data_IF_799045048824
#
_entry.id   IF_799045048824
#
_cell.length_a   1.000
_cell.length_b   1.000
_cell.length_c   1.000
_cell.angle_alpha   90.00
_cell.angle_beta   90.00
_cell.angle_gamma   90.00
#
_symmetry.space_group_name_H-M   'P 1'
#
loop_
_entity.id
_entity.type
_entity.pdbx_description
1 polymer ?
#
# COMPACT_ATOMS: atom_id res chain seq x y z
N UNK A 1 -25.45 25.96 4.60
CA UNK A 1 -25.03 25.52 3.19
C UNK A 1 -23.92 26.78 2.74
N UNK A 2 -22.54 26.15 2.95
CA UNK A 2 -21.01 27.02 2.54
C UNK A 2 -20.94 27.00 1.21
N UNK A 3 -20.63 27.73 0.12
CA UNK A 3 -20.54 27.56 -1.08
C UNK A 3 -19.21 27.06 -1.08
N UNK A 4 -18.87 26.54 -1.72
CA UNK A 4 -17.22 26.15 -2.15
C UNK A 4 -16.92 27.31 -3.35
N UNK A 5 -16.09 28.36 -2.74
CA UNK A 5 -15.67 28.97 -3.75
C UNK A 5 -14.38 28.62 -4.04
N UNK A 6 -14.56 27.99 -5.69
CA UNK A 6 -13.49 27.04 -6.72
C UNK A 6 -12.52 28.00 -6.90
N UNK A 7 -11.14 28.14 -6.26
CA UNK A 7 -10.47 29.03 -6.87
C UNK A 7 -9.24 28.27 -7.75
N UNK A 8 -9.70 28.60 -9.11
CA UNK A 8 -9.33 28.21 -10.41
C UNK A 8 -8.08 29.28 -10.60
N UNK A 9 -6.48 28.37 -10.56
CA UNK A 9 -5.15 28.76 -10.36
C UNK A 9 -5.50 28.96 -12.08
N UNK A 10 -4.61 30.34 -12.76
CA UNK A 10 -4.63 30.61 -14.20
C UNK A 10 -3.85 29.98 -14.77
N UNK A 11 -4.36 29.88 -15.87
CA UNK A 11 -2.98 28.93 -17.04
C UNK A 11 -1.65 29.43 -17.30
N UNK A 12 -1.61 30.38 -16.50
CA UNK A 12 -0.15 31.25 -16.35
C UNK A 12 0.76 30.80 -15.44
N UNK A 13 -0.48 30.03 -14.79
CA UNK A 13 0.71 29.38 -13.17
C UNK A 13 1.26 28.04 -13.66
N UNK A 14 0.58 27.70 -14.91
CA UNK A 14 1.26 26.50 -15.11
C UNK A 14 2.48 26.09 -15.65
N UNK A 15 2.79 27.29 -16.57
CA UNK A 15 4.00 27.39 -17.63
C UNK A 15 5.03 27.32 -16.34
N UNK A 16 5.33 27.98 -15.37
CA UNK A 16 6.05 28.33 -14.42
C UNK A 16 6.40 26.98 -13.73
N UNK A 17 5.68 26.06 -13.65
CA UNK A 17 5.34 24.62 -13.27
C UNK A 17 5.92 23.42 -13.62
N UNK A 18 6.33 23.50 -14.84
CA UNK A 18 6.92 22.83 -15.74
C UNK A 18 5.55 21.37 -16.04
N UNK A 19 4.03 21.76 -15.94
CA UNK A 19 3.56 21.19 -16.18
C UNK A 19 3.03 21.31 -17.96
N UNK A 20 3.38 20.81 -18.78
CA UNK A 20 2.95 21.05 -20.04
C UNK A 20 1.43 19.93 -20.34
N UNK A 21 0.32 20.56 -20.28
CA UNK A 21 -0.82 20.19 -20.65
C UNK A 21 -0.78 20.42 -22.20
N UNK A 22 -0.81 19.35 -23.09
CA UNK A 22 -0.67 19.36 -24.31
C UNK A 22 0.46 18.80 -25.11
N UNK A 23 0.09 17.72 -25.70
CA UNK A 23 1.22 16.74 -26.36
C UNK A 23 2.39 15.77 -25.97
N UNK A 24 1.79 14.51 -25.48
CA UNK A 24 2.74 13.81 -25.78
C UNK A 24 3.98 13.93 -24.99
N UNK A 25 3.90 13.35 -23.83
CA UNK A 25 5.70 12.30 -23.19
C UNK A 25 6.89 12.85 -23.05
N UNK A 26 6.77 14.02 -22.20
CA UNK A 26 7.83 14.60 -21.55
C UNK A 26 8.39 14.95 -20.46
N UNK A 27 7.45 14.55 -19.51
CA UNK A 27 7.70 14.55 -18.11
C UNK A 27 8.32 13.63 -17.33
N UNK A 28 9.11 12.62 -18.43
CA UNK A 28 9.43 11.79 -17.94
C UNK A 28 10.87 11.13 -18.59
N UNK A 29 11.30 12.42 -19.05
CA UNK A 29 12.74 12.64 -19.73
C UNK A 29 14.24 11.91 -18.87
N UNK A 30 13.86 10.23 -18.52
CA UNK A 30 14.78 9.63 -17.63
C UNK A 30 16.03 8.87 -18.71
N UNK A 31 17.35 9.31 -18.35
CA UNK A 31 18.20 8.62 -19.59
C UNK A 31 18.95 7.45 -18.99
N UNK A 32 17.81 6.67 -17.38
CA UNK A 32 18.10 5.73 -17.24
C UNK A 32 18.34 4.75 -18.11
N UNK A 33 18.92 3.28 -17.97
CA UNK A 33 19.59 2.32 -18.76
C UNK A 33 17.89 1.19 -18.33
N UNK A 34 17.29 0.92 -20.05
CA UNK A 34 16.39 0.11 -19.83
C UNK A 34 16.60 -1.06 -19.47
N UNK A 35 15.83 -2.16 -18.55
CA UNK A 35 15.97 -3.35 -18.14
C UNK A 35 15.63 -4.15 -19.54
N UNK A 36 16.54 -5.36 -19.55
CA UNK A 36 16.41 -5.75 -21.31
C UNK A 36 17.28 -7.25 -21.01
N UNK A 37 16.76 -8.41 -21.48
CA UNK A 37 17.39 -9.68 -21.35
C UNK A 37 16.86 -10.07 -20.23
N UNK A 38 15.67 -10.42 -19.27
CA UNK A 38 15.77 -10.57 -17.96
C UNK A 38 14.04 -11.96 -17.99
N UNK A 39 14.02 -12.24 -18.97
CA UNK A 39 12.85 -12.66 -19.28
C UNK A 39 12.85 -14.21 -18.96
N UNK A 40 13.99 -14.79 -19.38
CA UNK A 40 14.23 -15.52 -19.24
C UNK A 40 14.68 -16.73 -17.35
N UNK A 41 14.67 -15.08 -16.90
CA UNK A 41 14.81 -15.83 -15.23
C UNK A 41 13.84 -16.09 -14.78
N UNK A 42 12.41 -15.25 -15.44
CA UNK A 42 11.00 -15.12 -14.73
C UNK A 42 10.55 -16.76 -14.64
N UNK A 43 11.38 -17.92 -16.07
CA UNK A 43 11.01 -19.34 -15.82
C UNK A 43 12.21 -20.39 -15.36
N UNK A 44 13.29 -19.62 -15.06
CA UNK A 44 13.83 -20.73 -14.78
C UNK A 44 13.87 -21.57 -13.66
N UNK A 45 14.16 -22.53 -13.91
CA UNK A 45 13.92 -24.24 -12.87
C UNK A 45 13.98 -23.50 -11.25
N UNK A 46 14.84 -22.53 -10.82
CA UNK A 46 15.14 -22.42 -9.78
C UNK A 46 14.32 -21.59 -9.01
N UNK A 47 13.66 -20.24 -9.95
CA UNK A 47 12.74 -19.47 -9.74
C UNK A 47 11.04 -20.17 -9.76
N UNK A 48 10.77 -20.92 -10.54
CA UNK A 48 9.82 -22.12 -10.71
C UNK A 48 9.29 -22.37 -9.25
N UNK A 49 10.61 -23.03 -8.71
CA UNK A 49 10.58 -23.97 -7.68
C UNK A 49 10.54 -22.91 -6.41
N UNK A 50 11.21 -21.98 -6.35
CA UNK A 50 11.28 -21.16 -5.27
C UNK A 50 9.42 -19.75 -5.45
N UNK A 51 9.22 -19.96 -6.52
CA UNK A 51 7.64 -19.16 -6.33
C UNK A 51 6.63 -20.28 -6.36
N UNK A 52 6.89 -21.31 -6.61
CA UNK A 52 5.62 -22.27 -6.27
C UNK A 52 5.81 -22.63 -4.07
N UNK A 53 6.94 -22.54 -3.90
CA UNK A 53 7.06 -23.12 -2.43
C UNK A 53 6.59 -21.58 -1.53
N UNK A 54 7.22 -20.42 -2.24
CA UNK A 54 6.49 -18.74 -1.42
C UNK A 54 5.04 -18.59 -1.60
N UNK A 55 4.34 -19.30 -3.43
CA UNK A 55 2.65 -19.12 -3.49
C UNK A 55 1.87 -19.56 -2.43
N UNK A 56 2.41 -20.74 -1.98
CA UNK A 56 1.80 -21.55 -1.12
C UNK A 56 2.12 -21.32 0.55
N UNK A 57 2.57 -20.72 0.83
CA UNK A 57 2.92 -20.45 2.39
C UNK A 57 2.19 -19.91 2.88
N UNK A 58 1.46 -20.99 4.42
CA UNK A 58 0.49 -20.28 5.20
C UNK A 58 -1.31 -20.69 4.42
N UNK A 59 -1.29 -21.56 3.48
CA UNK A 59 -1.61 -22.27 2.42
C UNK A 59 -2.07 -23.46 2.51
N UNK A 60 -1.19 -24.60 2.48
CA UNK A 60 -1.14 -25.91 2.62
C UNK A 60 -1.97 -26.56 2.76
N UNK A 61 -3.23 -26.63 3.26
CA UNK A 61 -4.38 -26.94 3.62
C UNK A 61 -5.29 -27.00 2.42
N UNK A 62 -4.97 -25.86 1.17
CA UNK A 62 -5.91 -25.92 0.44
C UNK A 62 -5.86 -27.02 -1.32
N UNK A 63 -7.17 -27.49 -1.41
CA UNK A 63 -7.09 -28.64 -2.16
C UNK A 63 -6.24 -28.24 -3.60
N UNK A 64 -6.40 -27.02 -3.80
CA UNK A 64 -5.99 -26.27 -5.09
C UNK A 64 -4.21 -26.41 -5.18
N UNK A 65 -3.86 -26.69 -3.84
CA UNK A 65 -2.39 -26.74 -3.55
C UNK A 65 -1.86 -27.88 -3.24
N UNK A 66 -2.98 -28.65 -2.61
CA UNK A 66 -2.66 -30.32 -2.89
C UNK A 66 -2.61 -31.19 -4.37
N UNK A 67 -3.32 -30.72 -4.77
CA UNK A 67 -3.62 -31.58 -6.16
C UNK A 67 -2.27 -30.73 -6.89
N UNK A 68 -1.76 -29.34 -6.76
CA UNK A 68 -0.74 -29.25 -7.70
C UNK A 68 0.69 -30.14 -7.12
N UNK A 69 0.73 -30.27 -5.83
CA UNK A 69 2.09 -30.95 -5.16
C UNK A 69 1.82 -32.47 -5.74
N UNK A 70 0.53 -33.58 -5.66
CA UNK A 70 0.48 -34.57 -6.03
C UNK A 70 1.17 -34.73 -7.50
N UNK A 71 1.41 -33.79 -8.16
CA UNK A 71 2.23 -34.30 -10.00
C UNK A 71 2.65 -32.74 -9.89
N UNK A 72 3.68 -32.42 -8.89
CA UNK A 72 4.76 -31.37 -8.75
C UNK A 72 5.87 -31.16 -9.93
N UNK A 73 6.28 -31.98 -9.95
CA UNK A 73 7.37 -32.39 -11.21
C UNK A 73 6.52 -31.88 -12.71
N UNK A 74 5.66 -32.31 -13.54
CA UNK A 74 4.87 -31.97 -13.97
C UNK A 74 4.09 -30.78 -14.31
N UNK A 75 3.98 -30.29 -13.03
CA UNK A 75 3.07 -28.85 -13.25
C UNK A 75 4.13 -27.89 -13.18
N UNK A 76 5.28 -28.23 -12.84
CA UNK A 76 6.38 -26.54 -13.01
C UNK A 76 7.22 -27.18 -14.56
N UNK A 77 6.98 -28.10 -15.11
CA UNK A 77 7.19 -28.77 -16.21
C UNK A 77 6.49 -27.95 -17.20
N UNK A 78 5.19 -27.76 -17.16
CA UNK A 78 3.85 -27.08 -17.64
C UNK A 78 3.85 -25.57 -17.75
N UNK A 79 4.60 -25.03 -15.84
CA UNK A 79 5.03 -23.71 -16.01
C UNK A 79 6.16 -23.11 -16.84
N UNK A 80 6.98 -23.91 -17.19
CA UNK A 80 8.36 -23.90 -17.75
C UNK A 80 7.89 -23.46 -19.01
N UNK A 81 7.20 -24.56 -19.78
CA UNK A 81 6.56 -24.54 -20.64
C UNK A 81 5.60 -23.35 -21.42
N UNK A 82 4.60 -22.68 -20.62
CA UNK A 82 3.69 -22.21 -20.81
C UNK A 82 4.30 -20.52 -20.88
N UNK A 83 5.61 -20.39 -20.47
CA UNK A 83 5.95 -19.32 -19.89
C UNK A 83 7.52 -18.95 -21.32
N UNK A 84 8.32 -19.96 -21.44
CA UNK A 84 8.98 -20.09 -22.31
C UNK A 84 8.41 -20.22 -23.93
N UNK A 85 7.51 -20.96 -24.22
CA UNK A 85 6.77 -20.68 -25.04
C UNK A 85 5.55 -19.62 -25.57
N UNK A 86 5.81 -18.50 -24.06
CA UNK A 86 4.67 -17.56 -24.32
C UNK A 86 3.00 -18.05 -24.49
N UNK A 87 2.85 -19.25 -24.35
CA UNK A 87 1.48 -19.45 -24.05
C UNK A 87 0.48 -19.29 -23.17
N UNK A 88 1.36 -18.78 -22.14
CA UNK A 88 0.28 -18.57 -20.51
C UNK A 88 -1.09 -17.45 -21.10
N UNK A 89 -2.06 -17.91 -20.74
CA UNK A 89 -3.31 -17.23 -20.36
C UNK A 89 -3.82 -17.18 -19.18
N UNK A 90 -3.46 -15.92 -18.87
CA UNK A 90 -4.50 -16.00 -17.47
C UNK A 90 -5.44 -15.98 -17.14
N UNK A 91 -6.34 -16.96 -15.67
CA UNK A 91 -7.37 -17.76 -15.56
C UNK A 91 -8.23 -17.09 -15.14
N UNK A 92 -9.34 -17.75 -15.13
CA UNK A 92 -10.46 -17.16 -14.80
C UNK A 92 -10.56 -16.76 -13.00
N UNK A 93 -10.76 -15.17 -12.83
CA UNK A 93 -10.84 -14.92 -11.27
C UNK A 93 -12.56 -15.68 -10.50
N UNK A 94 -11.89 -16.20 -9.28
CA UNK A 94 -13.16 -16.35 -8.50
C UNK A 94 -13.29 -14.88 -7.58
N UNK A 95 -14.51 -14.56 -7.70
CA UNK A 95 -14.65 -13.65 -7.31
C UNK A 95 -15.37 -13.42 -5.37
N UNK A 96 -14.35 -12.51 -4.39
CA UNK A 96 -15.39 -12.79 -3.26
C UNK A 96 -15.30 -11.68 -2.89
N UNK A 97 -16.63 -11.29 -2.18
CA UNK A 97 -16.94 -10.28 -1.51
C UNK A 97 -16.08 -10.14 0.11
N UNK A 98 -15.53 -8.96 0.52
CA UNK A 98 -15.03 -8.66 1.70
C UNK A 98 -16.11 -7.42 2.04
N UNK A 99 -16.04 -7.31 3.88
CA UNK A 99 -16.61 -6.05 4.22
C UNK A 99 -16.11 -5.56 5.05
N UNK A 100 -15.10 -5.55 5.32
CA UNK A 100 -13.97 -5.43 6.68
C UNK A 100 -12.58 -4.97 5.80
N UNK A 101 -12.46 -3.53 6.27
CA UNK A 101 -13.02 -2.43 6.69
C UNK A 101 -13.93 -1.76 5.82
N UNK A 102 -13.92 -2.14 4.39
CA UNK A 102 -15.51 -1.67 3.44
C UNK A 102 -15.73 -2.88 2.69
N UNK A 103 -17.16 -2.63 2.35
CA UNK A 103 -17.11 -3.23 0.65
C UNK A 103 -16.02 -3.77 -0.24
N UNK A 104 -15.65 -4.49 -0.88
CA UNK A 104 -14.69 -4.63 -1.79
C UNK A 104 -14.89 -6.48 -2.56
N UNK A 105 -14.52 -6.10 -3.95
CA UNK A 105 -14.98 -7.93 -4.65
C UNK A 105 -13.06 -7.86 -4.62
N UNK A 106 -12.58 -8.94 -3.87
CA UNK A 106 -11.81 -9.87 -4.10
C UNK A 106 -11.42 -10.84 -5.43
N UNK A 107 -10.71 -10.72 -5.95
CA UNK A 107 -10.41 -11.18 -7.52
C UNK A 107 -9.42 -12.22 -6.98
N UNK A 108 -9.54 -13.33 -7.05
CA UNK A 108 -8.70 -14.51 -6.36
C UNK A 108 -8.10 -15.11 -7.82
N UNK A 109 -7.16 -14.71 -8.07
CA UNK A 109 -6.27 -16.10 -9.42
C UNK A 109 -6.36 -17.13 -9.15
N UNK A 110 -6.79 -18.10 -9.85
CA UNK A 110 -6.00 -19.67 -9.53
C UNK A 110 -4.55 -19.70 -9.16
N UNK A 111 -4.49 -21.04 -8.00
CA UNK A 111 -2.88 -21.30 -7.78
C UNK A 111 -2.20 -21.40 -8.51
N UNK A 112 -2.56 -22.23 -9.58
CA UNK A 112 -2.25 -22.88 -10.96
C UNK A 112 -3.03 -22.39 -11.99
N UNK A 113 -2.24 -21.71 -13.33
CA UNK A 113 -0.63 -20.85 -12.86
C UNK A 113 -0.56 -19.81 -13.05
N UNK A 114 -1.76 -19.13 -12.11
CA UNK A 114 -1.17 -17.69 -12.00
C UNK A 114 -0.84 -16.86 -10.81
N UNK A 115 -1.27 -17.50 -9.66
CA UNK A 115 -0.49 -16.86 -8.81
C UNK A 115 1.21 -17.79 -8.21
N UNK A 116 1.88 -18.61 -9.21
CA UNK A 116 2.98 -18.77 -9.12
C UNK A 116 3.58 -18.28 -10.27
N UNK A 117 3.34 -17.88 -11.45
CA UNK A 117 3.59 -16.60 -12.39
C UNK A 117 3.83 -15.40 -11.69
N UNK A 118 2.36 -14.78 -10.94
CA UNK A 118 2.98 -13.72 -10.39
C UNK A 118 4.03 -13.69 -8.98
N UNK A 119 4.42 -14.52 -8.70
CA UNK A 119 5.76 -14.52 -7.60
C UNK A 119 6.90 -14.74 -8.67
N UNK A 120 6.87 -16.25 -9.74
CA UNK A 120 7.92 -15.52 -10.50
C UNK A 120 8.58 -14.32 -11.01
N UNK A 121 7.66 -13.83 -11.36
CA UNK A 121 7.56 -12.06 -11.70
C UNK A 121 8.09 -11.09 -10.66
N UNK A 122 8.04 -11.30 -9.51
CA UNK A 122 7.94 -10.59 -8.38
C UNK A 122 9.19 -10.85 -7.77
N UNK A 123 10.27 -12.19 -7.69
CA UNK A 123 11.00 -12.81 -7.41
C UNK A 123 12.24 -11.51 -7.97
N UNK A 124 12.01 -11.74 -9.64
CA UNK A 124 12.71 -10.66 -10.80
C UNK A 124 12.44 -9.49 -10.85
N UNK A 125 11.29 -9.14 -10.78
CA UNK A 125 11.26 -7.41 -10.83
C UNK A 125 11.39 -6.62 -9.90
N UNK A 126 11.35 -7.85 -8.54
CA UNK A 126 10.27 -6.58 -7.11
C UNK A 126 11.66 -5.66 -6.88
N UNK A 127 12.95 -6.55 -6.63
CA UNK A 127 13.85 -5.12 -6.38
C UNK A 127 14.16 -4.07 -7.47
N UNK A 128 14.19 -4.53 -8.63
CA UNK A 128 13.84 -3.52 -9.63
C UNK A 128 13.03 -2.75 -9.55
N UNK A 129 11.79 -2.85 -9.17
CA UNK A 129 10.28 -2.07 -9.35
C UNK A 129 10.66 -1.06 -7.57
N UNK A 130 11.46 -1.68 -7.21
CA UNK A 130 11.43 -1.26 -5.78
C UNK A 130 12.26 0.06 -5.69
N UNK A 131 13.20 -0.23 -6.71
CA UNK A 131 14.25 0.99 -6.28
C UNK A 131 13.98 1.98 -7.04
N UNK A 132 13.11 2.27 -7.77
CA UNK A 132 12.33 3.34 -8.60
C UNK A 132 10.72 3.90 -7.46
N UNK A 133 10.49 3.57 -6.41
CA UNK A 133 9.83 4.08 -5.00
C UNK A 133 10.94 5.00 -4.29
N UNK A 134 10.40 6.01 -3.73
CA UNK A 134 10.94 7.13 -2.86
C UNK A 134 11.09 6.37 -1.50
N UNK A 135 11.50 7.05 -0.96
CA UNK A 135 11.55 6.86 0.23
C UNK A 135 10.13 6.52 1.41
N UNK A 136 9.67 7.97 0.77
CA UNK A 136 8.15 8.14 1.75
C UNK A 136 7.06 6.96 0.84
N UNK A 137 7.56 6.20 0.14
CA UNK A 137 6.22 5.18 -0.17
C UNK A 137 6.50 3.95 0.18
N UNK A 138 5.38 3.91 1.13
CA UNK A 138 5.58 2.65 2.51
C UNK A 138 4.65 0.80 2.04
N UNK A 139 3.69 1.19 1.18
CA UNK A 139 3.08 0.16 1.29
C UNK A 139 2.99 -1.45 -0.06
N UNK A 140 3.19 -2.42 0.69
CA UNK A 140 4.10 -3.55 -0.20
C UNK A 140 5.26 -3.59 -0.13
N UNK A 141 5.99 -3.34 0.76
CA UNK A 141 7.87 -2.89 0.70
C UNK A 141 8.11 -3.48 1.46
N UNK A 142 8.92 -4.32 1.18
CA UNK A 142 9.76 -5.49 2.89
C UNK A 142 10.37 -4.22 3.10
N UNK A 143 10.28 -4.32 4.53
CA UNK A 143 11.67 -3.38 4.90
C UNK A 143 10.74 -1.93 5.66
N UNK A 144 9.25 -1.29 5.19
CA UNK A 144 8.64 -0.83 5.24
C UNK A 144 7.42 -1.37 5.41
N UNK A 145 5.40 -0.64 5.45
CA UNK A 145 4.60 -0.80 5.97
C UNK A 145 4.37 0.44 6.77
N UNK A 146 3.02 -0.25 8.06
CA UNK A 146 2.21 0.69 8.73
C UNK A 146 3.27 1.10 9.34
N UNK A 147 3.99 0.44 10.39
CA UNK A 147 4.72 0.82 11.08
C UNK A 147 5.84 1.86 10.63
N UNK A 148 6.69 1.80 9.76
CA UNK A 148 7.90 2.57 9.29
C UNK A 148 7.42 3.76 8.60
N UNK A 149 6.37 3.88 7.79
CA UNK A 149 4.96 4.72 7.93
C UNK A 149 4.82 5.86 9.09
N UNK A 150 4.25 4.84 9.85
CA UNK A 150 3.93 5.98 11.00
C UNK A 150 5.36 6.26 12.16
N UNK A 151 6.22 5.04 12.17
CA UNK A 151 7.33 5.95 12.82
C UNK A 151 7.77 7.46 12.29
N UNK A 152 7.96 7.43 10.94
CA UNK A 152 8.73 8.45 10.36
C UNK A 152 7.93 8.85 10.25
N UNK A 153 6.45 9.50 10.25
CA UNK A 153 5.65 10.67 10.23
C UNK A 153 5.68 11.19 11.70
N UNK A 154 5.24 10.23 12.56
CA UNK A 154 5.88 10.78 14.10
C UNK A 154 6.87 11.43 14.46
N UNK A 155 7.71 11.06 13.69
CA UNK A 155 9.55 11.89 13.69
C UNK A 155 9.11 12.99 13.33
N UNK A 156 8.74 13.07 12.33
CA UNK A 156 8.70 14.51 11.54
C UNK A 156 8.30 15.88 12.39
N UNK A 157 6.98 14.87 12.73
CA UNK A 157 5.84 16.02 14.13
C UNK A 157 6.51 16.23 15.20
N UNK A 158 7.80 15.36 15.49
CA UNK A 158 7.80 15.81 17.28
C UNK A 158 9.45 16.81 16.47
N UNK A 159 9.99 16.29 15.25
CA UNK A 159 11.00 17.28 14.92
C UNK A 159 11.49 18.41 14.63
N UNK A 160 9.63 18.61 13.43
CA UNK A 160 9.70 20.26 13.00
C UNK A 160 7.97 20.32 13.16
N UNK A 161 7.47 20.57 14.51
CA UNK A 161 6.12 21.03 15.08
C UNK A 161 5.61 22.03 14.65
N UNK A 162 6.80 23.21 14.14
CA UNK A 162 6.15 24.44 13.40
C UNK A 162 6.02 24.19 11.70
N UNK A 163 6.89 23.64 11.26
CA UNK A 163 6.41 23.26 10.03
C UNK A 163 5.30 22.22 9.48
N UNK A 164 5.02 21.18 10.77
CA UNK A 164 3.82 20.64 10.59
C UNK A 164 2.76 20.83 11.36
N UNK A 165 1.82 22.14 11.34
CA UNK A 165 1.07 22.35 12.05
C UNK A 165 -0.64 22.35 11.22
N UNK A 166 -0.25 21.89 9.82
CA UNK A 166 -1.41 21.62 9.60
C UNK A 166 -0.99 20.20 8.24
N UNK A 167 -2.28 19.62 9.00
CA UNK A 167 -2.09 18.35 7.59
C UNK A 167 -3.13 18.55 6.75
N UNK A 168 -3.08 18.21 5.20
CA UNK A 168 -3.84 17.52 4.29
C UNK A 168 -3.75 16.15 4.11
N UNK A 169 -5.02 15.73 4.32
CA UNK A 169 -5.17 14.54 3.85
C UNK A 169 -6.17 14.30 3.08
N UNK A 170 -5.28 13.37 1.84
CA UNK A 170 -6.31 12.69 0.41
C UNK A 170 -6.54 11.18 0.36
N UNK A 171 -7.21 10.86 -0.59
CA UNK A 171 -7.36 9.75 -1.10
C UNK A 171 -7.76 9.40 -2.48
N UNK A 172 -7.00 8.52 -3.34
CA UNK A 172 -7.95 8.00 -4.27
C UNK A 172 -8.90 7.40 -4.31
N UNK A 173 -10.11 7.90 -5.20
CA UNK A 173 -11.20 7.61 -5.88
C UNK A 173 -11.44 6.49 -6.70
N UNK A 174 -11.45 5.25 -6.07
CA UNK A 174 -11.80 3.62 -5.87
C UNK A 174 -10.12 3.46 -7.14
N UNK A 175 -9.03 3.79 -6.49
CA UNK A 175 -7.75 3.71 -7.31
C UNK A 175 -7.62 2.22 -7.63
N UNK A 176 -7.74 1.27 -7.13
CA UNK A 176 -7.34 -0.11 -8.40
C UNK A 176 -8.38 -0.26 -9.09
N UNK A 177 -9.85 0.44 -9.26
CA UNK A 177 -10.91 0.08 -10.24
C UNK A 177 -10.17 1.06 -11.18
N UNK A 178 -9.60 2.38 -11.00
CA UNK A 178 -9.11 3.57 -11.85
C UNK A 178 -7.80 3.29 -12.41
N UNK A 179 -7.31 2.27 -12.37
CA UNK A 179 -6.04 2.64 -12.63
C UNK A 179 -5.89 2.13 -14.30
N UNK A 180 -5.65 2.98 -15.07
CA UNK A 180 -5.82 3.21 -16.72
C UNK A 180 -4.92 2.26 -17.22
N UNK A 181 -5.25 1.06 -18.05
CA UNK A 181 -3.97 -0.22 -18.50
C UNK A 181 -2.95 0.71 -19.59
N UNK A 182 -3.45 1.55 -20.13
CA UNK A 182 -2.39 2.63 -21.12
C UNK A 182 -1.38 2.95 -20.68
N UNK A 183 -1.90 4.00 -19.34
CA UNK A 183 -0.97 4.78 -19.00
C UNK A 183 -0.02 4.22 -17.66
N UNK A 184 -0.41 2.85 -17.50
CA UNK A 184 0.76 1.89 -16.60
C UNK A 184 0.99 1.34 -17.27
N UNK A 185 1.19 0.72 -18.75
CA UNK A 185 1.88 -0.36 -19.63
C UNK A 185 3.02 1.14 -19.72
N UNK A 186 2.05 2.42 -20.27
CA UNK A 186 3.46 3.28 -20.81
C UNK A 186 4.79 3.24 -19.90
N UNK A 187 4.13 3.84 -18.50
CA UNK A 187 5.20 3.89 -16.85
C UNK A 187 5.95 2.59 -17.21
N UNK A 188 5.47 1.25 -17.23
CA UNK A 188 6.71 0.40 -17.37
C UNK A 188 7.86 -0.04 -18.39
N UNK A 189 7.22 0.58 -19.50
CA UNK A 189 8.15 0.60 -20.83
C UNK A 189 9.24 1.95 -20.77
N UNK A 190 9.01 2.60 -19.59
CA UNK A 190 10.09 3.75 -19.37
C UNK A 190 11.00 3.04 -19.02
N UNK A 191 10.84 1.96 -18.44
CA UNK A 191 12.52 1.59 -17.63
C UNK A 191 12.44 -0.33 -18.09
N UNK A 192 11.87 -0.70 -19.08
CA UNK A 192 11.80 -1.89 -19.30
C UNK A 192 11.59 -1.96 -20.87
N UNK A 193 12.25 -2.62 -21.54
CA UNK A 193 12.47 -2.64 -22.75
C UNK A 193 12.92 -4.17 -23.08
N UNK A 194 12.58 -5.57 -22.52
CA UNK A 194 12.65 -6.60 -22.73
C UNK A 194 10.72 -6.97 -23.20
N UNK A 195 10.78 -7.28 -24.28
CA UNK A 195 9.87 -7.13 -25.08
C UNK A 195 9.07 -9.01 -25.00
N UNK A 196 9.76 -9.75 -24.50
CA UNK A 196 8.80 -10.84 -23.95
C UNK A 196 8.27 -10.55 -22.35
N UNK A 197 8.92 -10.23 -21.51
CA UNK A 197 8.52 -9.69 -20.09
C UNK A 197 7.49 -8.37 -20.67
N UNK A 198 7.24 -7.60 -21.36
CA UNK A 198 5.99 -6.75 -21.30
C UNK A 198 5.26 -7.31 -22.06
N UNK A 199 5.39 -8.16 -22.76
CA UNK A 199 4.13 -8.95 -23.43
C UNK A 199 3.28 -9.94 -22.60
N UNK A 200 4.10 -10.28 -21.12
CA UNK A 200 3.72 -11.17 -20.62
C UNK A 200 3.30 -10.16 -18.78
N UNK A 201 3.51 -9.60 -18.96
CA UNK A 201 3.04 -8.09 -17.76
C UNK A 201 1.65 -7.56 -18.89
N UNK A 202 1.33 -6.73 -20.04
CA UNK A 202 0.32 -6.92 -20.69
C UNK A 202 -0.98 -7.72 -20.02
N UNK A 203 -0.36 -8.95 -20.58
CA UNK A 203 -1.29 -9.99 -20.11
C UNK A 203 -1.81 -10.31 -19.18
N UNK A 204 -0.90 -9.49 -17.99
CA UNK A 204 -1.79 -10.06 -16.57
C UNK A 204 -2.25 -8.48 -16.20
N UNK A 205 -1.76 -7.17 -16.67
CA UNK A 205 -2.84 -5.93 -16.78
C UNK A 205 -4.00 -6.08 -17.45
N UNK A 206 -4.23 -6.57 -18.36
CA UNK A 206 -5.39 -6.93 -19.17
C UNK A 206 -6.46 -7.84 -18.65
N UNK A 207 -5.96 -8.82 -17.51
CA UNK A 207 -6.72 -10.20 -17.24
C UNK A 207 -7.89 -9.75 -16.65
N UNK A 208 -8.10 -8.66 -16.10
CA UNK A 208 -9.63 -8.19 -15.55
C UNK A 208 -10.42 -8.01 -16.76
N UNK A 209 -10.41 -8.15 -17.82
CA UNK A 209 -11.36 -8.05 -19.61
C UNK A 209 -11.69 -6.38 -19.71
N UNK A 210 -11.22 -5.54 -18.96
CA UNK A 210 -11.34 -4.51 -18.90
C UNK A 210 -10.18 -3.34 -19.81
N UNK A 211 -10.31 -2.28 -19.83
CA UNK A 211 -9.26 -1.13 -20.03
C UNK A 211 -8.83 -0.65 -18.77
N UNK A 212 -9.22 -0.55 -17.69
CA UNK A 212 -9.15 -0.20 -16.57
C UNK A 212 -8.85 -1.23 -15.44
N UNK A 213 -8.22 -0.81 -14.49
CA UNK A 213 -8.44 -1.62 -13.05
C UNK A 213 -7.55 -2.91 -13.15
N UNK A 214 -6.68 -3.00 -11.31
CA UNK A 214 -5.95 -4.26 -11.26
C UNK A 214 -6.94 -4.91 -10.63
N UNK A 215 -6.64 -6.32 -10.82
CA UNK A 215 -7.72 -7.16 -9.95
C UNK A 215 -6.87 -7.13 -8.49
N UNK A 216 -7.86 -6.88 -7.28
CA UNK A 216 -7.39 -6.65 -5.58
C UNK A 216 -7.16 -7.88 -5.51
N UNK A 217 -6.02 -8.42 -5.25
CA UNK A 217 -5.62 -10.14 -4.46
C UNK A 217 -4.48 -10.94 -5.44
N UNK A 218 -4.19 -10.01 -6.40
CA UNK A 218 -3.15 -10.67 -7.09
C UNK A 218 -1.43 -9.75 -6.79
N UNK A 219 -0.76 -10.66 -6.45
CA UNK A 219 0.50 -9.90 -5.93
C UNK A 219 1.08 -9.43 -6.71
N UNK A 220 1.13 -9.24 -8.01
CA UNK A 220 1.56 -7.81 -8.93
C UNK A 220 0.97 -7.13 -9.01
N UNK A 221 -0.16 -6.80 -8.22
CA UNK A 221 -1.28 -5.99 -8.46
C UNK A 221 -0.64 -4.31 -7.89
N UNK A 222 -0.28 -5.09 -6.39
CA UNK A 222 0.29 -4.40 -5.83
C UNK A 222 1.55 -3.87 -5.95
N UNK A 223 2.52 -4.35 -5.97
CA UNK A 223 3.93 -3.46 -7.33
C UNK A 223 3.22 -2.44 -8.59
N UNK A 224 2.46 -2.84 -8.97
CA UNK A 224 2.11 -2.31 -9.99
C UNK A 224 1.16 -0.91 -9.94
N UNK A 225 0.48 -1.37 -8.72
CA UNK A 225 -0.12 -0.03 -8.25
C UNK A 225 0.70 1.13 -7.42
N UNK A 226 1.84 0.61 -6.99
CA UNK A 226 2.63 1.16 -6.34
C UNK A 226 3.81 2.04 -7.52
N UNK A 227 3.85 1.59 -8.60
CA UNK A 227 4.68 1.40 -9.89
C UNK A 227 3.66 2.92 -10.71
N UNK A 228 2.57 2.62 -10.56
CA UNK A 228 1.95 3.87 -11.61
C UNK A 228 1.46 5.25 -10.71
N UNK A 229 2.05 5.16 -8.99
CA UNK A 229 2.19 6.26 -8.21
C UNK A 229 3.47 6.76 -8.76
N UNK A 230 4.33 5.97 -8.68
CA UNK A 230 6.30 6.46 -8.39
C UNK A 230 6.07 7.95 -9.18
N UNK A 231 6.30 7.75 -10.24
CA UNK A 231 6.91 9.23 -11.19
C UNK A 231 5.91 10.24 -10.44
N UNK A 232 4.60 10.56 -9.94
CA UNK A 232 3.97 11.12 -9.32
C UNK A 232 4.61 11.65 -7.90
N UNK A 233 4.90 10.52 -7.01
CA UNK A 233 5.93 10.74 -6.15
C UNK A 233 7.30 11.19 -6.19
N UNK A 234 7.78 11.11 -6.94
CA UNK A 234 8.99 11.83 -7.32
C UNK A 234 8.74 12.89 -7.65
N UNK A 235 7.92 13.54 -8.66
CA UNK A 235 7.50 15.06 -8.74
C UNK A 235 6.83 15.77 -7.50
N UNK A 236 5.97 14.86 -6.75
CA UNK A 236 5.94 15.83 -5.47
C UNK A 236 7.62 16.02 -4.75
N UNK A 237 7.96 15.36 -4.49
CA UNK A 237 9.21 15.30 -3.99
C UNK A 237 10.30 16.45 -4.55
N UNK A 238 10.80 16.36 -6.01
CA UNK A 238 11.81 17.31 -6.30
C UNK A 238 11.37 18.55 -7.16
N UNK A 239 9.84 18.30 -7.17
CA UNK A 239 9.41 19.49 -8.27
C UNK A 239 8.26 20.76 -7.60
N UNK A 240 7.05 20.11 -6.55
CA UNK A 240 6.27 20.39 -6.55
C UNK A 240 6.91 21.08 -4.88
N UNK A 241 7.59 20.38 -4.04
CA UNK A 241 8.29 20.99 -2.79
C UNK A 241 8.84 22.00 -3.00
N UNK A 242 9.82 22.26 -3.88
CA UNK A 242 10.65 23.22 -4.64
C UNK A 242 9.65 24.91 -4.86
N UNK A 243 8.26 24.08 -5.95
CA UNK A 243 7.35 25.57 -5.79
C UNK A 243 6.72 26.03 -4.95
N UNK A 244 6.15 25.16 -4.11
CA UNK A 244 5.66 25.32 -2.56
C UNK A 244 6.76 26.63 -2.09
N UNK A 245 7.97 26.21 -2.01
CA UNK A 245 9.32 26.56 -0.99
C UNK A 245 9.49 28.09 -1.71
N UNK A 246 9.42 27.97 -2.58
CA UNK A 246 9.37 29.64 -3.50
C UNK A 246 8.45 30.43 -3.30
N UNK A 247 7.47 29.75 -3.76
CA UNK A 247 6.04 30.49 -3.34
C UNK A 247 5.32 30.91 -2.17
N UNK A 248 5.70 30.10 -1.11
CA UNK A 248 5.05 30.10 0.28
C UNK A 248 5.95 30.68 1.45
N UNK A 249 7.71 30.09 0.69
CA UNK A 249 8.50 30.35 1.88
C UNK A 249 8.53 29.13 3.43
N UNK A 250 7.93 27.89 2.62
CA UNK A 250 7.45 26.70 3.08
C UNK A 250 7.69 26.21 3.04
N UNK A 251 8.24 24.40 3.29
CA UNK A 251 8.20 23.45 2.89
C UNK A 251 6.85 22.30 3.31
N UNK A 252 6.67 20.81 2.67
CA UNK A 252 5.72 20.17 3.36
C UNK A 252 6.40 19.23 3.57
N UNK A 253 5.85 17.95 4.25
CA UNK A 253 6.38 16.72 4.23
C UNK A 253 5.30 15.82 3.84
N UNK A 254 5.43 14.86 3.11
CA UNK A 254 5.09 13.99 2.25
C UNK A 254 4.75 12.21 2.43
N UNK A 255 4.30 11.73 2.80
CA UNK A 255 3.59 10.64 3.42
C UNK A 255 2.93 9.19 1.93
N UNK A 256 2.87 8.45 1.89
CA UNK A 256 1.74 7.87 0.96
C UNK A 256 2.04 6.02 1.29
N UNK A 257 0.36 6.01 1.38
CA UNK A 257 0.50 3.92 1.77
C UNK A 257 -0.57 3.74 0.74
N UNK A 258 -0.33 3.11 -0.20
CA UNK A 258 -1.22 3.29 -1.28
C UNK A 258 -1.51 4.61 -2.05
N UNK A 259 -2.79 4.51 -1.85
CA UNK A 259 -3.90 5.30 -2.28
C UNK A 259 -3.70 6.58 -1.50
N UNK A 260 -3.57 6.41 -0.11
CA UNK A 260 -3.99 7.10 1.26
C UNK A 260 -2.81 8.29 1.36
N UNK A 261 -2.81 9.60 1.90
CA UNK A 261 -1.83 10.40 1.27
C UNK A 261 -1.77 11.54 2.15
N UNK A 262 -0.56 11.83 2.90
CA UNK A 262 -0.99 12.61 3.99
C UNK A 262 0.43 13.75 3.75
N UNK A 263 0.10 15.25 3.68
CA UNK A 263 1.15 16.26 3.48
C UNK A 263 0.67 17.45 4.43
N UNK A 264 2.34 17.53 4.83
CA UNK A 264 1.95 18.27 6.49
C UNK A 264 2.71 20.19 6.15
N UNK A 265 2.48 20.84 6.31
CA UNK A 265 2.90 21.59 6.14
C UNK A 265 2.41 22.97 7.22
N UNK A 266 3.27 23.72 7.68
CA UNK A 266 3.42 25.27 8.63
C UNK A 266 1.79 26.28 7.93
N UNK A 267 1.96 26.28 6.71
CA UNK A 267 0.79 27.09 5.97
C UNK A 267 -0.25 25.95 5.42
N UNK A 268 -1.43 26.39 5.78
CA UNK A 268 -2.85 26.16 5.49
C UNK A 268 -3.18 26.54 3.51
N UNK A 269 -2.90 27.52 3.27
CA UNK A 269 -3.13 28.13 1.88
C UNK A 269 -1.91 27.83 1.10
N UNK A 270 -0.79 27.04 1.45
CA UNK A 270 -0.02 26.58 0.68
C UNK A 270 -0.39 24.81 0.62
N UNK A 271 -1.30 23.89 1.71
CA UNK A 271 -1.58 22.54 1.05
C UNK A 271 -3.08 22.84 0.39
N UNK A 272 -4.19 24.41 0.11
CA UNK A 272 -4.79 24.02 -0.78
C UNK A 272 -4.13 24.11 -2.02
N UNK A 273 -3.01 24.67 -2.41
CA UNK A 273 -2.14 24.97 -3.47
C UNK A 273 -1.69 23.54 -3.70
N UNK A 274 -1.24 22.62 -2.87
CA UNK A 274 -0.69 21.28 -2.57
C UNK A 274 -1.97 20.53 -3.45
N UNK A 275 -3.15 20.57 -3.06
CA UNK A 275 -4.09 19.73 -3.21
C UNK A 275 -4.38 19.83 -4.47
N UNK A 276 -4.65 21.62 -5.31
CA UNK A 276 -4.62 21.52 -6.70
C UNK A 276 -3.80 21.12 -7.28
N UNK A 277 -2.72 21.36 -7.37
CA UNK A 277 -1.84 21.02 -8.42
C UNK A 277 -1.28 19.04 -8.21
N UNK A 278 -2.00 18.85 -7.41
CA UNK A 278 -2.02 17.14 -7.07
C UNK A 278 -3.24 16.81 -7.93
N UNK A 279 -4.16 17.46 -7.44
CA UNK A 279 -5.63 17.11 -8.32
C UNK A 279 -5.25 17.05 -9.95
N UNK A 280 -4.63 18.31 -10.60
CA UNK A 280 -3.82 18.50 -12.07
C UNK A 280 -3.44 17.47 -11.98
N UNK A 281 -2.05 16.65 -11.69
CA UNK A 281 -1.19 16.08 -12.01
C UNK A 281 -1.83 14.37 -12.22
N UNK A 282 -2.81 14.10 -11.55
CA UNK A 282 -3.41 12.88 -11.13
C UNK A 282 -4.27 12.82 -11.99
N UNK A 283 -5.27 13.96 -12.55
CA UNK A 283 -5.73 13.64 -13.19
C UNK A 283 -5.38 13.81 -14.70
N UNK A 284 -4.38 14.71 -15.27
CA UNK A 284 -4.00 14.90 -16.16
C UNK A 284 -3.40 13.48 -17.08
N UNK A 285 -2.06 13.21 -15.77
CA UNK A 285 -0.81 12.20 -16.10
C UNK A 285 -1.33 10.88 -15.61
N UNK A 286 -2.62 10.48 -14.69
CA UNK A 286 -2.95 8.94 -14.45
C UNK A 286 -4.35 8.78 -13.94
N UNK A 287 -5.13 9.63 -14.58
CA UNK A 287 -6.26 9.85 -15.56
C UNK A 287 -7.05 9.29 -13.99
N UNK A 288 -6.62 9.54 -13.00
CA UNK A 288 -7.51 9.37 -11.47
C UNK A 288 -7.77 10.60 -10.96
N UNK A 289 -8.70 10.77 -10.14
CA UNK A 289 -9.31 11.51 -9.17
C UNK A 289 -9.26 11.51 -7.59
N UNK A 290 -8.65 12.50 -7.02
CA UNK A 290 -9.04 13.02 -5.26
C UNK A 290 -10.77 12.41 -5.14
N UNK A 291 -10.81 11.76 -4.11
CA UNK A 291 -11.70 11.83 -3.15
C UNK A 291 -12.44 13.31 -2.73
N UNK A 292 -13.98 13.68 -2.97
CA UNK A 292 -14.41 15.00 -2.53
C UNK A 292 -14.15 15.27 -0.76
N UNK A 293 -14.12 14.05 -0.64
CA UNK A 293 -14.01 14.00 1.06
C UNK A 293 -11.98 14.54 1.50
N UNK A 294 -11.39 14.90 1.02
CA UNK A 294 -9.81 15.16 1.38
C UNK A 294 -10.60 16.20 2.58
N UNK A 295 -9.33 16.22 3.37
CA UNK A 295 -9.12 17.36 4.45
C UNK A 295 -8.34 18.21 4.88
N UNK A 296 -8.12 19.46 4.85
CA UNK A 296 -7.26 19.76 6.03
C UNK A 296 -7.68 20.90 7.38
N UNK A 297 -6.90 20.41 7.95
CA UNK A 297 -7.26 20.86 9.57
C UNK A 297 -5.99 20.69 10.45
N UNK A 298 -5.79 21.87 11.55
CA UNK A 298 -4.68 21.87 12.28
C UNK A 298 -4.59 20.35 12.98
N UNK A 299 -3.22 19.83 13.04
CA UNK A 299 -2.65 18.61 13.63
C UNK A 299 -3.28 18.68 14.88
N UNK A 300 -2.93 19.81 15.87
CA UNK A 300 -3.19 19.49 17.55
C UNK A 300 -4.73 19.81 17.75
N UNK A 301 -5.53 20.30 17.12
CA UNK A 301 -6.90 20.21 17.28
C UNK A 301 -7.20 18.80 16.89
N UNK A 302 -6.82 18.25 15.87
CA UNK A 302 -7.73 17.11 14.98
C UNK A 302 -6.42 16.14 14.92
N UNK A 303 -6.07 15.06 15.97
CA UNK A 303 -5.08 13.86 15.38
C UNK A 303 -5.25 13.29 14.08
N UNK A 304 -4.02 13.21 13.07
CA UNK A 304 -3.89 12.34 12.03
C UNK A 304 -4.48 10.96 12.14
N UNK A 305 -5.36 10.82 11.72
CA UNK A 305 -5.76 8.97 11.78
C UNK A 305 -5.44 9.01 10.32
N UNK A 306 -4.48 7.66 10.09
CA UNK A 306 -3.32 7.84 8.97
C UNK A 306 -3.23 6.24 9.69
N UNK A 307 -3.31 5.08 8.62
CA UNK A 307 -2.12 3.47 8.53
C UNK A 307 -2.85 2.71 10.33
N UNK A 308 -3.91 3.12 10.47
CA UNK A 308 -4.31 2.17 11.53
C UNK A 308 -4.07 3.04 13.13
N UNK A 309 -3.42 4.31 13.14
CA UNK A 309 -3.39 4.78 14.30
C UNK A 309 -3.56 6.41 14.06
N UNK A 310 -4.07 6.62 15.22
CA UNK A 310 -4.36 8.18 15.23
C UNK A 310 -2.82 9.26 15.79
N UNK A 311 -2.42 9.95 15.36
CA UNK A 311 -0.95 11.26 15.84
C UNK A 311 -1.45 12.39 15.44
N UNK A 312 -0.14 12.89 16.88
CA UNK A 312 -0.39 14.20 16.45
C UNK A 312 0.88 14.84 17.20
N UNK A 313 1.34 15.97 17.41
CA UNK A 313 2.46 16.85 18.38
C UNK A 313 2.76 15.88 19.18
N UNK A 314 1.80 15.74 20.12
CA UNK A 314 2.36 15.14 21.71
C UNK A 314 1.91 12.85 21.75
N UNK A 315 1.45 12.72 20.85
CA UNK A 315 1.46 11.31 20.61
C UNK A 315 1.33 10.67 19.82
N UNK A 316 0.84 9.20 19.84
CA UNK A 316 0.24 8.08 18.88
C UNK A 316 -0.87 7.24 19.88
N UNK A 317 -2.18 6.82 19.07
CA UNK A 317 -2.79 6.28 19.71
C UNK A 317 -3.26 4.96 18.68
N UNK A 318 -3.80 3.69 19.20
CA UNK A 318 -4.32 3.15 18.09
C UNK A 318 -5.89 3.46 17.75
N UNK A 319 -6.04 3.36 16.75
CA UNK A 319 -7.41 3.76 16.14
C UNK A 319 -8.53 2.49 17.18
N UNK A 320 -9.03 3.63 17.34
CA UNK A 320 -11.27 3.36 18.24
C UNK A 320 -11.07 1.46 17.54
N UNK A 321 -11.21 1.12 16.15
CA UNK A 321 -11.59 -0.06 15.67
C UNK A 321 -10.79 -1.14 15.29
N UNK A 322 -9.72 -0.94 15.37
CA UNK A 322 -8.14 -1.90 15.66
C UNK A 322 -8.67 -2.21 17.26
N UNK A 323 -8.52 -1.52 18.01
CA UNK A 323 -8.48 -1.71 19.89
C UNK A 323 -10.74 -2.70 20.03
N UNK A 324 -11.26 -1.65 19.24
CA UNK A 324 -12.34 -2.93 19.80
C UNK A 324 -12.04 -4.17 18.96
N UNK A 325 -11.69 -4.71 17.88
CA UNK A 325 -11.53 -5.58 17.40
C UNK A 325 -10.35 -6.44 18.25
N UNK A 326 -9.49 -5.71 18.89
CA UNK A 326 -8.48 -6.37 19.54
C UNK A 326 -9.57 -6.91 20.97
N UNK A 327 -10.22 -5.96 21.59
CA UNK A 327 -10.80 -6.35 22.76
C UNK A 327 -11.94 -7.56 22.68
N UNK A 328 -12.18 -7.68 21.69
CA UNK A 328 -12.97 -8.59 21.16
C UNK A 328 -12.44 -10.25 21.11
N UNK A 329 -11.51 -9.92 20.80
CA UNK A 329 -10.51 -11.52 20.47
C UNK A 329 -9.74 -11.26 21.44
N UNK A 330 -9.15 -10.12 22.66
CA UNK A 330 -8.93 -10.50 24.27
C UNK A 330 -10.03 -11.47 25.08
N UNK A 331 -10.97 -10.93 24.96
CA UNK A 331 -11.86 -11.58 25.47
C UNK A 331 -12.78 -13.02 25.34
N UNK A 332 -12.33 -13.24 23.78
CA UNK A 332 -12.46 -14.78 23.83
C UNK A 332 -11.38 -15.81 24.61
N UNK A 333 -9.91 -15.14 24.20
CA UNK A 333 -9.02 -15.73 23.97
C UNK A 333 -8.85 -15.90 26.12
N UNK A 334 -9.01 -14.90 26.54
CA UNK A 334 -8.49 -14.74 28.42
C UNK A 334 -9.82 -15.77 29.02
N UNK A 335 -10.82 -16.41 27.96
CA UNK A 335 -11.60 -17.24 29.04
C UNK A 335 -10.88 -18.81 28.59
N UNK A 336 -9.72 -19.30 27.91
CA UNK A 336 -8.98 -20.38 27.63
C UNK A 336 -7.36 -20.39 28.40
N UNK A 337 -7.09 -19.08 28.63
CA UNK A 337 -5.89 -18.75 29.53
C UNK A 337 -5.77 -17.73 29.61
N UNK A 338 -4.71 -17.91 30.88
CA UNK A 338 -4.17 -16.91 31.89
C UNK A 338 -3.63 -15.99 31.24
N UNK A 339 -3.64 -14.54 31.33
CA UNK A 339 -2.55 -13.47 30.95
C UNK A 339 -1.83 -12.64 31.97
N UNK A 340 -1.28 -13.25 32.89
CA UNK A 340 -0.53 -12.71 33.57
C UNK A 340 0.31 -11.63 33.83
N UNK A 341 0.71 -11.46 32.72
CA UNK A 341 1.97 -10.55 32.02
C UNK A 341 2.10 -10.31 31.08
N UNK A 342 3.08 -9.27 30.04
CA UNK A 342 3.02 -8.69 28.99
C UNK A 342 4.04 -9.88 28.08
N UNK A 343 4.72 -10.64 28.77
CA UNK A 343 5.47 -11.70 28.23
C UNK A 343 4.25 -12.83 27.45
N UNK A 344 3.25 -13.06 28.76
CA UNK A 344 2.00 -13.96 28.31
C UNK A 344 1.30 -13.00 27.03
N UNK A 345 1.12 -12.40 27.34
CA UNK A 345 0.25 -11.18 26.52
C UNK A 345 0.66 -11.11 25.10
N UNK A 346 2.63 -10.90 24.80
CA UNK A 346 2.95 -11.12 23.65
C UNK A 346 3.11 -12.68 23.53
N UNK A 347 3.02 -13.55 23.87
CA UNK A 347 2.89 -14.98 23.46
C UNK A 347 1.83 -15.18 22.70
N UNK A 348 0.62 -14.64 23.14
CA UNK A 348 -0.91 -15.18 23.04
C UNK A 348 -1.56 -14.19 21.85
N UNK A 349 -1.14 -12.45 21.72
CA UNK A 349 -1.14 -11.46 20.97
C UNK A 349 -0.28 -11.28 20.43
N UNK A 350 0.86 -11.56 19.41
CA UNK A 350 2.12 -11.10 18.98
C UNK A 350 1.79 -10.51 17.58
N UNK A 351 0.67 -10.36 16.86
CA UNK A 351 0.54 -8.86 16.17
C UNK A 351 -0.23 -8.28 16.74
N UNK A 352 -0.80 -8.21 17.80
CA UNK A 352 -1.78 -6.91 18.32
C UNK A 352 -0.64 -6.50 19.42
N UNK A 353 0.52 -6.79 19.76
CA UNK A 353 1.86 -6.45 20.74
C UNK A 353 2.36 -6.01 19.87
N UNK A 354 2.45 -6.15 18.01
CA UNK A 354 3.17 -5.10 17.61
C UNK A 354 2.54 -4.32 17.23
N UNK A 355 1.26 -3.97 17.31
CA UNK A 355 0.39 -2.32 17.18
C UNK A 355 0.83 -1.47 18.38
N UNK A 356 0.46 -2.33 19.11
CA UNK A 356 0.52 -1.73 20.76
C UNK A 356 1.71 -0.59 21.19
N UNK A 357 2.73 -1.43 21.10
CA UNK A 357 4.07 -1.11 21.61
C UNK A 357 4.80 -0.03 20.86
N UNK A 358 3.80 0.63 19.28
CA UNK A 358 4.13 1.58 18.69
C UNK A 358 2.96 3.00 19.23
N UNK A 359 1.97 2.85 20.08
CA UNK A 359 1.84 4.02 20.97
C UNK A 359 2.69 4.47 21.70
N UNK A 360 2.35 5.48 22.06
CA UNK A 360 2.78 6.53 23.37
C UNK A 360 3.10 5.48 24.29
N UNK A 361 3.88 5.93 24.91
CA UNK A 361 3.89 4.82 26.64
C UNK A 361 3.01 4.45 27.15
N UNK A 362 2.45 5.45 27.49
CA UNK A 362 1.10 6.06 28.48
C UNK A 362 -0.25 5.09 27.92
N UNK A 363 -0.42 5.13 26.58
CA UNK A 363 -1.32 4.46 26.06
C UNK A 363 -0.84 2.79 25.43
N UNK A 364 0.19 2.64 25.40
CA UNK A 364 0.72 1.26 25.42
C UNK A 364 0.08 0.43 27.60
N UNK A 365 1.05 1.53 27.54
CA UNK A 365 1.03 1.30 29.44
C UNK A 365 -0.73 0.73 29.86
N UNK A 366 -1.44 1.77 29.29
CA UNK A 366 -3.33 1.61 30.17
C UNK A 366 -3.66 0.05 28.89
N UNK A 367 -3.52 -0.13 27.87
CA UNK A 367 -3.60 -1.40 27.27
C UNK A 367 -2.94 -2.51 28.06
N UNK A 368 -1.64 -2.24 28.27
CA UNK A 368 -1.45 -3.49 28.79
C UNK A 368 -2.09 -3.99 30.37
N UNK A 369 -1.75 -2.49 30.96
CA UNK A 369 -2.90 -2.78 32.34
C UNK A 369 -4.53 -3.45 32.49
N UNK A 370 -4.57 -3.03 31.75
CA UNK A 370 -5.94 -3.37 31.14
C UNK A 370 -6.08 -5.16 31.28
N UNK A 371 -5.44 -5.21 30.59
CA UNK A 371 -5.39 -6.51 30.04
C UNK A 371 -4.63 -7.66 30.81
N UNK A 372 -3.97 -7.07 31.50
CA UNK A 372 -3.38 -8.13 32.66
C UNK A 372 -4.32 -7.69 33.99
N UNK A 373 -4.89 -6.60 34.28
CA UNK A 373 -5.90 -7.01 35.29
C UNK A 373 -7.23 -7.47 35.27
N UNK A 374 -7.40 -7.41 33.37
CA UNK A 374 -8.58 -8.66 33.08
C UNK A 374 -8.48 -10.26 32.70
N UNK A 375 -7.58 -10.07 32.45
CA UNK A 375 -6.94 -11.49 31.78
C UNK A 375 -6.53 -12.72 33.14
N UNK A 376 -6.69 -12.06 34.53
CA UNK A 376 -6.64 -13.23 35.42
C UNK A 376 -7.50 -13.67 35.70
N UNK A 377 -7.77 -15.01 35.68
CA UNK A 377 -8.65 -15.92 35.50
C UNK A 377 -9.09 -15.51 37.04
N UNK A 378 -10.59 -15.57 37.20
CA UNK A 378 -10.85 -15.73 38.24
C UNK A 378 -11.22 -17.47 39.06
N UNK A 379 -10.02 -18.48 38.64
CA UNK A 379 -9.78 -20.02 39.79
C UNK A 379 -11.76 -20.36 39.76
N UNK A 380 -12.71 -20.17 38.82
CA UNK A 380 -13.27 -21.46 39.61
C UNK A 380 -12.90 -22.54 40.07
N UNK A 381 -13.07 -22.33 41.49
CA UNK A 381 -12.62 -23.13 42.23
C UNK A 381 -13.44 -24.48 42.09
N UNK A 382 -13.64 -25.46 40.97
CA UNK A 382 -14.43 -26.69 41.35
C UNK A 382 -13.98 -27.64 42.54
N UNK A 383 -15.24 -27.37 43.67
CA UNK A 383 -15.02 -27.38 44.47
C UNK A 383 -15.14 -29.48 44.39
N UNK A 384 -14.40 -29.70 44.14
CA UNK A 384 -14.56 -31.49 44.26
C UNK A 384 -15.07 -31.61 45.97
N UNK A 385 -16.82 -32.00 45.81
CA UNK A 385 -17.06 -32.26 46.68
C UNK A 385 -18.33 -32.96 46.38
N UNK A 386 -18.39 -34.32 46.38
CA UNK A 386 -19.01 -35.50 46.44
C UNK A 386 -19.48 -36.60 45.32
#
# INVERSE_FOLDING_TARGET
MATATTYYASYSDFEDVGIYIGDTGKIFDCPAKKLKNVYHLIYSSANLVHSQYTAQKGKGDRTEINNFNENIVENLQALYEMLAYETYVPGKYKIRKIYDPKERDLMIAPFFPDRIIHHCIINVLGRFWTSQFIGNTYACIKGRGVHKCLEDMHQVLILDRAGTRYCLKIDIRKFYDNIDHAALKAIIRLRIADEQLLRLLDKIIDSNGKEKGLPIGNFTSQYLANLYLAYFDHWVKETLVKIVEKKYGCKFYFFRYMDDMVFLCADKKALHFVLDMVGLYLGAELKVEIKPNWQIFPVDDRSIDYVGFKTNHYGILLRKGILKRFYTKFNKVKRQYEIKDETAFKHLFPSEYGWIIRCSEEHSKFIFNHCIKNGKNRCIEYNAAG
#
